data_IF_699216699085
#
_entry.id   IF_699216699085
#
_cell.length_a   1.000
_cell.length_b   1.000
_cell.length_c   1.000
_cell.angle_alpha   90.00
_cell.angle_beta   90.00
_cell.angle_gamma   90.00
#
_symmetry.space_group_name_H-M   'P 1'
#
loop_
_entity.id
_entity.type
_entity.pdbx_description
1 polymer ?
#
# COMPACT_ATOMS: atom_id res chain seq x y z
N UNK A 1 2.99 -23.19 15.12
CA UNK A 1 2.05 -23.05 13.68
C UNK A 1 1.45 -21.22 14.18
N UNK A 2 0.72 -20.98 14.98
CA UNK A 2 -0.14 -19.71 14.80
C UNK A 2 0.93 -18.22 14.83
N UNK A 3 2.29 -18.25 15.69
CA UNK A 3 3.19 -17.51 16.09
C UNK A 3 3.84 -17.39 14.88
N UNK A 4 4.14 -17.94 13.95
CA UNK A 4 4.76 -17.81 12.57
C UNK A 4 3.85 -17.53 11.38
N UNK A 5 2.45 -17.86 11.77
CA UNK A 5 1.80 -17.04 10.73
C UNK A 5 1.30 -15.34 11.07
N UNK A 6 1.36 -15.28 11.80
CA UNK A 6 1.28 -13.50 12.40
C UNK A 6 2.83 -13.31 12.27
N UNK A 7 3.66 -14.00 12.65
CA UNK A 7 5.02 -13.14 12.37
C UNK A 7 4.86 -12.63 10.44
N UNK A 8 4.58 -13.42 9.82
CA UNK A 8 4.70 -13.09 8.29
C UNK A 8 4.18 -11.89 7.79
N UNK A 9 2.55 -12.19 8.61
CA UNK A 9 1.69 -11.34 8.18
C UNK A 9 1.87 -10.04 8.94
N UNK A 10 2.10 -9.89 9.90
CA UNK A 10 2.69 -8.25 10.22
C UNK A 10 4.00 -7.81 9.66
N UNK A 11 5.52 -8.60 9.48
CA UNK A 11 6.01 -8.53 7.90
C UNK A 11 6.03 -7.80 7.24
N UNK A 12 4.69 -8.52 6.39
CA UNK A 12 3.92 -8.30 5.02
C UNK A 12 3.25 -6.90 4.99
N UNK A 13 2.48 -6.54 6.40
CA UNK A 13 2.13 -5.24 6.22
C UNK A 13 2.88 -3.85 6.77
N UNK A 14 4.39 -4.59 7.73
CA UNK A 14 5.25 -3.65 7.45
C UNK A 14 5.76 -2.91 6.36
N UNK A 15 6.13 -3.92 5.17
CA UNK A 15 6.65 -3.63 3.78
C UNK A 15 5.75 -2.75 2.97
N UNK A 16 4.15 -3.48 3.17
CA UNK A 16 3.63 -2.60 3.09
C UNK A 16 2.78 -1.27 3.11
N UNK A 17 3.12 -0.50 4.27
CA UNK A 17 3.11 0.54 4.76
C UNK A 17 4.27 1.24 4.09
N UNK A 18 5.59 0.70 4.50
CA UNK A 18 6.88 1.57 3.63
C UNK A 18 6.49 1.76 1.94
N UNK A 19 6.49 0.58 1.06
CA UNK A 19 6.06 0.93 -0.31
C UNK A 19 4.95 1.68 -0.16
N UNK A 20 3.88 1.93 0.45
CA UNK A 20 3.03 3.34 0.38
C UNK A 20 3.53 4.67 0.34
N UNK A 21 4.38 4.84 0.94
CA UNK A 21 5.05 5.96 1.94
C UNK A 21 6.14 6.89 0.65
N UNK A 22 7.03 5.58 -0.03
CA UNK A 22 7.86 6.26 -0.50
C UNK A 22 8.45 5.22 -1.30
N UNK A 23 9.65 5.49 -2.09
CA UNK A 23 10.57 4.35 -2.46
C UNK A 23 11.48 3.77 -1.54
N UNK A 24 10.95 2.59 -0.98
CA UNK A 24 11.97 1.98 0.12
C UNK A 24 13.40 1.89 0.19
N UNK A 25 13.95 2.44 0.85
CA UNK A 25 15.62 2.86 0.99
C UNK A 25 16.53 1.32 1.09
N UNK A 26 17.43 1.15 0.75
CA UNK A 26 18.27 0.06 0.96
C UNK A 26 18.40 -0.71 2.48
N UNK A 27 18.46 0.30 3.65
CA UNK A 27 18.55 0.35 4.91
C UNK A 27 16.93 -0.31 5.35
N UNK A 28 15.75 -0.04 5.19
CA UNK A 28 14.10 -0.76 4.56
C UNK A 28 14.07 -2.09 4.61
N UNK A 29 14.90 -2.34 2.90
CA UNK A 29 14.84 -3.20 2.37
C UNK A 29 15.51 -4.24 3.20
N UNK A 30 17.00 -4.08 3.60
CA UNK A 30 17.55 -4.89 4.31
C UNK A 30 16.75 -5.13 5.68
N UNK A 31 16.54 -4.54 6.61
CA UNK A 31 15.43 -4.75 7.29
C UNK A 31 14.36 -5.70 7.06
N UNK A 32 13.82 -5.29 6.45
CA UNK A 32 12.49 -6.51 5.49
C UNK A 32 12.67 -7.50 5.35
N UNK A 33 14.30 -7.82 4.59
CA UNK A 33 14.51 -9.24 4.17
C UNK A 33 14.95 -9.89 5.39
N UNK A 34 15.83 -9.80 5.85
CA UNK A 34 16.04 -9.71 7.43
C UNK A 34 14.83 -10.55 8.12
N UNK A 35 13.92 -9.46 8.85
CA UNK A 35 12.60 -9.89 9.36
C UNK A 35 11.55 -11.10 8.81
N UNK A 36 11.68 -11.05 7.47
CA UNK A 36 11.26 -12.32 6.66
C UNK A 36 11.79 -13.52 7.07
N UNK A 37 13.15 -13.76 6.50
CA UNK A 37 13.91 -14.56 6.88
C UNK A 37 13.51 -15.13 8.87
N UNK A 38 13.95 -14.42 9.15
CA UNK A 38 13.99 -14.59 10.66
C UNK A 38 12.21 -15.70 10.84
N UNK A 39 11.22 -15.06 9.99
CA UNK A 39 9.92 -15.74 10.31
C UNK A 39 10.03 -17.07 9.68
N UNK A 40 10.69 -17.43 8.38
CA UNK A 40 11.08 -18.41 7.79
C UNK A 40 11.71 -19.55 8.72
N UNK A 41 12.52 -18.81 9.39
CA UNK A 41 13.43 -19.63 10.65
C UNK A 41 12.34 -20.19 11.21
N UNK A 42 11.99 -19.49 11.97
CA UNK A 42 10.97 -19.55 12.97
C UNK A 42 9.77 -20.75 12.80
N UNK A 43 9.17 -20.56 11.43
CA UNK A 43 8.81 -21.52 11.18
C UNK A 43 9.54 -23.07 10.51
N UNK A 44 10.14 -22.68 9.87
CA UNK A 44 11.25 -24.25 9.75
C UNK A 44 10.88 -25.16 10.93
N UNK A 45 11.44 -24.33 12.18
CA UNK A 45 11.63 -25.23 13.49
C UNK A 45 13.17 -26.05 13.27
N UNK A 46 14.26 -25.62 11.87
CA UNK A 46 15.27 -26.52 12.21
C UNK A 46 16.72 -25.89 12.43
N UNK A 47 16.45 -24.64 12.50
CA UNK A 47 17.94 -24.02 13.86
C UNK A 47 17.10 -22.76 14.13
N UNK A 48 17.95 -22.46 15.18
CA UNK A 48 17.62 -21.23 15.68
C UNK A 48 18.35 -20.07 14.97
N UNK A 49 17.66 -18.86 14.98
CA UNK A 49 18.37 -17.93 14.39
C UNK A 49 19.64 -17.23 14.60
N UNK A 50 20.57 -16.55 13.98
CA UNK A 50 22.17 -15.94 14.70
C UNK A 50 21.68 -15.08 15.89
N UNK A 51 22.24 -15.00 17.05
CA UNK A 51 22.06 -13.95 18.35
C UNK A 51 22.20 -12.72 17.97
N UNK A 52 23.17 -12.33 16.74
CA UNK A 52 23.64 -11.03 15.95
C UNK A 52 22.28 -10.50 15.18
N UNK A 53 21.10 -11.03 15.01
CA UNK A 53 19.94 -10.81 14.85
C UNK A 53 18.77 -10.63 15.38
N UNK A 54 18.93 -11.19 16.64
CA UNK A 54 18.07 -11.04 17.86
C UNK A 54 17.40 -9.56 18.28
N UNK A 55 17.71 -8.38 17.14
CA UNK A 55 16.94 -6.82 17.32
C UNK A 55 15.86 -7.02 16.09
N UNK A 56 16.33 -7.84 15.09
CA UNK A 56 15.31 -8.07 14.47
C UNK A 56 13.84 -9.07 14.52
N UNK A 57 13.94 -10.01 15.79
CA UNK A 57 13.31 -11.25 15.93
C UNK A 57 11.74 -10.69 16.67
N UNK A 58 11.90 -9.56 17.24
CA UNK A 58 10.33 -8.72 17.67
C UNK A 58 9.64 -8.08 16.34
N UNK A 59 8.67 -8.58 16.60
CA UNK A 59 8.22 -7.82 15.35
C UNK A 59 7.56 -6.83 16.04
N UNK A 60 8.13 -5.19 15.18
CA UNK A 60 7.79 -4.26 15.21
C UNK A 60 7.23 -3.37 16.13
N UNK A 61 7.87 -3.41 17.37
CA UNK A 61 7.83 -2.26 18.53
C UNK A 61 8.30 -1.14 17.70
N UNK A 62 8.09 -0.35 17.35
CA UNK A 62 7.92 1.05 18.60
C UNK A 62 8.90 1.77 18.92
N UNK A 63 10.09 2.66 18.06
CA UNK A 63 10.85 3.43 19.19
C UNK A 63 11.65 3.50 20.43
N UNK A 64 11.99 1.84 20.56
CA UNK A 64 13.09 1.73 22.09
C UNK A 64 14.37 1.34 20.20
N UNK A 65 14.88 1.84 19.76
CA UNK A 65 16.42 1.90 19.41
C UNK A 65 16.33 1.43 18.14
N UNK A 66 16.50 2.38 17.14
CA UNK A 66 16.69 1.69 15.54
C UNK A 66 18.07 0.89 15.49
N UNK A 67 17.77 -0.21 15.02
CA UNK A 67 18.76 -1.33 14.78
C UNK A 67 19.57 -0.64 13.92
N UNK A 68 20.71 -0.22 14.99
CA UNK A 68 21.98 0.49 14.18
C UNK A 68 22.27 -0.51 12.73
N UNK A 69 22.64 0.58 11.48
CA UNK A 69 23.58 -0.23 10.63
C UNK A 69 24.64 -1.02 10.63
N UNK A 70 25.04 -0.93 12.20
CA UNK A 70 25.82 -1.64 12.21
C UNK A 70 25.68 -3.32 12.93
N UNK A 71 24.45 -3.36 13.58
CA UNK A 71 23.43 -4.71 13.78
C UNK A 71 23.05 -4.95 13.24
N UNK A 72 22.39 -4.26 11.54
CA UNK A 72 22.41 -5.43 10.35
C UNK A 72 23.43 -5.67 9.84
N UNK A 73 24.36 -4.96 9.39
CA UNK A 73 25.29 -5.67 8.58
C UNK A 73 26.15 -6.81 9.51
N UNK A 74 25.81 -6.77 11.11
CA UNK A 74 26.61 -8.17 12.08
C UNK A 74 25.56 -9.12 11.66
N UNK A 75 24.35 -8.69 11.49
CA UNK A 75 23.16 -10.01 11.40
C UNK A 75 23.41 -10.63 10.13
N UNK A 76 23.50 -10.04 8.94
CA UNK A 76 23.73 -9.94 7.25
C UNK A 76 24.90 -10.88 7.58
N UNK A 77 26.01 -10.59 7.74
CA UNK A 77 27.26 -11.38 8.09
C UNK A 77 26.90 -12.86 8.83
N UNK A 78 26.06 -12.71 9.63
CA UNK A 78 26.11 -13.76 10.62
C UNK A 78 25.15 -15.19 9.55
N UNK A 79 23.91 -14.18 8.63
CA UNK A 79 23.53 -14.74 8.04
C UNK A 79 24.35 -15.98 7.12
N UNK A 80 25.01 -15.00 6.50
CA UNK A 80 25.95 -15.30 5.04
C UNK A 80 26.91 -16.69 6.22
N UNK A 81 27.09 -17.05 7.23
CA UNK A 81 27.65 -18.32 7.49
C UNK A 81 26.62 -19.54 7.47
N UNK A 82 25.84 -19.60 7.20
CA UNK A 82 24.64 -20.47 6.49
C UNK A 82 24.50 -20.66 5.01
N UNK A 83 24.46 -21.61 4.10
CA UNK A 83 23.96 -21.42 2.71
C UNK A 83 22.05 -21.32 2.76
N UNK A 84 21.71 -21.87 3.42
CA UNK A 84 20.22 -21.56 3.88
C UNK A 84 19.97 -20.85 4.04
N UNK A 85 20.58 -19.92 4.75
CA UNK A 85 19.70 -18.96 5.72
C UNK A 85 19.85 -17.61 4.58
N UNK A 86 21.14 -17.81 3.66
CA UNK A 86 21.71 -16.72 2.64
C UNK A 86 20.92 -17.15 2.04
N UNK A 87 20.35 -17.95 1.16
CA UNK A 87 19.55 -18.50 0.01
C UNK A 87 17.98 -17.29 0.57
N UNK A 88 17.75 -17.38 1.79
CA UNK A 88 16.46 -16.78 1.85
C UNK A 88 16.14 -15.71 2.36
N UNK A 89 18.09 -15.26 2.97
CA UNK A 89 17.59 -13.79 2.91
C UNK A 89 17.82 -12.73 1.76
N UNK A 90 18.85 -13.66 0.70
CA UNK A 90 18.78 -12.92 -0.54
C UNK A 90 17.92 -12.78 -1.77
N UNK A 91 16.88 -13.85 -1.13
CA UNK A 91 15.87 -13.96 -2.07
C UNK A 91 14.56 -13.11 -1.28
N UNK A 92 14.21 -12.83 -0.50
CA UNK A 92 13.55 -11.95 -0.30
C UNK A 92 14.57 -10.34 -0.61
N UNK A 93 15.52 -10.29 -0.55
CA UNK A 93 16.23 -8.84 -0.62
C UNK A 93 15.72 -8.56 -2.44
N UNK A 94 15.43 -9.46 -2.60
CA UNK A 94 15.19 -9.61 -4.13
C UNK A 94 13.87 -9.23 -4.40
N UNK A 95 13.08 -9.82 -4.00
CA UNK A 95 11.37 -9.82 -3.66
C UNK A 95 10.63 -8.96 -3.58
N UNK A 96 11.39 -8.17 -2.19
CA UNK A 96 10.98 -7.28 -1.61
C UNK A 96 10.86 -6.15 -2.65
N UNK A 97 11.17 -5.49 -3.53
CA UNK A 97 10.99 -4.41 -4.54
C UNK A 97 10.16 -4.66 -5.71
N UNK A 98 9.87 -5.88 -5.85
CA UNK A 98 9.11 -6.59 -6.58
C UNK A 98 7.60 -6.65 -6.36
N UNK A 99 7.88 -6.77 -4.95
CA UNK A 99 6.12 -6.85 -4.26
C UNK A 99 5.43 -5.66 -3.79
N UNK A 100 6.99 -4.26 -3.84
CA UNK A 100 6.50 -2.68 -3.51
C UNK A 100 6.07 -2.32 -5.02
N UNK A 101 6.85 -2.56 -6.04
CA UNK A 101 6.32 -2.46 -7.42
C UNK A 101 5.09 -2.96 -7.70
N UNK A 102 4.09 -4.53 -7.19
CA UNK A 102 3.06 -5.07 -7.23
C UNK A 102 1.88 -4.18 -6.75
N UNK A 103 2.53 -3.56 -5.17
CA UNK A 103 1.68 -2.76 -4.22
C UNK A 103 1.28 -1.41 -4.62
N UNK A 104 2.60 -0.61 -5.26
CA UNK A 104 2.62 0.65 -6.28
C UNK A 104 1.52 0.81 -7.03
N UNK A 105 1.64 -0.53 -8.03
CA UNK A 105 0.68 -0.34 -9.24
C UNK A 105 -0.55 -0.39 -8.89
N UNK A 106 -0.82 -1.55 -7.79
CA UNK A 106 -2.57 -1.63 -7.55
C UNK A 106 -3.00 -0.52 -7.10
N UNK A 107 -2.37 0.48 -6.16
CA UNK A 107 -2.83 1.55 -5.12
C UNK A 107 -2.86 2.94 -6.82
N UNK A 108 -2.04 2.88 -7.26
CA UNK A 108 -1.79 3.97 -8.02
C UNK A 108 -3.15 3.35 -9.26
N UNK A 109 -3.56 2.42 -10.02
CA UNK A 109 -4.49 1.66 -10.76
C UNK A 109 -5.88 2.08 -9.90
N UNK A 110 -6.16 1.55 -8.69
CA UNK A 110 -7.31 2.01 -7.98
C UNK A 110 -7.53 3.18 -7.91
N UNK A 111 -6.70 4.38 -6.91
CA UNK A 111 -6.96 5.73 -6.99
C UNK A 111 -7.32 6.37 -8.29
N UNK A 112 -6.49 6.17 -9.58
CA UNK A 112 -6.84 6.48 -11.04
C UNK A 112 -8.62 5.76 -11.22
N UNK A 113 -9.05 4.84 -10.51
CA UNK A 113 -10.39 4.29 -11.57
C UNK A 113 -11.21 5.11 -10.50
N UNK A 114 -10.82 5.24 -8.89
CA UNK A 114 -11.74 6.38 -7.99
C UNK A 114 -12.22 7.23 -8.81
N UNK A 115 -10.88 8.21 -8.87
CA UNK A 115 -11.13 9.52 -9.36
C UNK A 115 -12.06 9.54 -10.55
N UNK A 116 -11.94 8.62 -12.03
CA UNK A 116 -12.85 8.77 -12.81
C UNK A 116 -13.92 8.02 -12.77
N UNK A 117 -14.43 7.82 -11.40
CA UNK A 117 -15.99 6.90 -10.92
C UNK A 117 -16.56 8.31 -10.26
N UNK A 118 -15.56 8.84 -9.57
CA UNK A 118 -15.85 10.52 -9.47
C UNK A 118 -16.70 11.57 -9.65
N UNK A 119 -15.31 11.36 -11.43
CA UNK A 119 -15.36 12.43 -12.56
C UNK A 119 -17.17 12.09 -13.23
N UNK A 120 -17.01 11.51 -13.12
CA UNK A 120 -18.06 10.36 -13.89
C UNK A 120 -19.63 10.23 -13.25
N UNK A 121 -19.66 10.67 -12.26
CA UNK A 121 -20.85 10.88 -10.98
C UNK A 121 -20.97 12.11 -11.52
N UNK A 122 -19.87 13.46 -11.04
CA UNK A 122 -20.17 14.73 -10.86
C UNK A 122 -20.92 14.71 -12.52
N UNK A 123 -20.36 14.37 -13.60
CA UNK A 123 -20.63 14.64 -14.55
C UNK A 123 -22.24 14.43 -14.72
N UNK A 124 -22.31 13.55 -14.87
CA UNK A 124 -23.80 12.80 -14.76
C UNK A 124 -24.85 13.86 -13.69
N UNK A 125 -24.43 13.89 -12.58
CA UNK A 125 -25.22 15.07 -12.31
C UNK A 125 -25.40 16.09 -12.78
N UNK A 126 -24.32 16.73 -12.89
CA UNK A 126 -24.11 18.20 -13.84
C UNK A 126 -24.92 18.09 -15.24
N UNK A 127 -25.35 17.28 -16.02
CA UNK A 127 -25.77 16.97 -17.36
C UNK A 127 -27.44 16.90 -16.53
N UNK A 128 -27.58 15.96 -15.63
CA UNK A 128 -28.80 15.85 -15.69
C UNK A 128 -29.53 16.88 -14.55
N UNK A 129 -28.84 18.22 -14.12
CA UNK A 129 -28.94 19.45 -13.76
C UNK A 129 -29.29 20.47 -14.87
N UNK A 130 -28.31 20.24 -15.83
CA UNK A 130 -28.39 21.39 -16.94
C UNK A 130 -29.80 21.07 -17.73
N UNK A 131 -30.37 19.59 -17.84
CA UNK A 131 -31.80 19.37 -18.81
C UNK A 131 -32.62 19.83 -18.00
N UNK A 132 -32.71 19.88 -16.21
CA UNK A 132 -33.58 20.74 -15.36
C UNK A 132 -34.03 21.81 -15.74
N UNK A 133 -33.25 22.39 -15.63
CA UNK A 133 -32.89 23.54 -15.71
C UNK A 133 -33.27 24.34 -17.61
N UNK A 134 -32.30 23.41 -18.81
CA UNK A 134 -33.10 23.67 -19.72
C UNK A 134 -35.10 23.63 -19.73
N UNK A 135 -35.54 22.78 -19.45
CA UNK A 135 -36.85 22.20 -18.98
C UNK A 135 -37.48 23.36 -18.81
N UNK A 136 -37.32 23.74 -17.65
CA UNK A 136 -37.48 25.16 -16.58
C UNK A 136 -37.63 26.32 -18.12
N UNK A 137 -36.51 26.96 -18.02
CA UNK A 137 -36.65 28.10 -19.23
C UNK A 137 -37.74 27.86 -20.22
N UNK A 138 -37.62 26.57 -20.86
CA UNK A 138 -38.98 26.36 -21.50
C UNK A 138 -40.54 25.97 -21.27
N UNK A 139 -40.42 26.34 -19.82
CA UNK A 139 -41.64 25.97 -19.72
C UNK A 139 -42.40 27.61 -19.13
N UNK A 140 -40.84 28.37 -18.35
CA UNK A 140 -41.56 29.64 -18.57
C UNK A 140 -41.82 30.56 -19.65
N UNK A 141 -40.46 30.42 -20.44
CA UNK A 141 -40.88 30.90 -22.48
C UNK A 141 -42.62 30.33 -22.73
N UNK A 142 -43.19 29.45 -22.28
CA UNK A 142 -43.95 29.06 -23.02
C UNK A 142 -45.38 29.78 -21.96
N UNK A 143 -44.94 29.65 -20.78
CA UNK A 143 -45.96 30.51 -19.97
C UNK A 143 -45.98 32.55 -20.43
N UNK A 144 -44.98 32.85 -20.20
CA UNK A 144 -44.75 34.43 -20.42
C UNK A 144 -45.22 34.70 -22.47
N UNK A 145 -45.00 33.61 -23.31
CA UNK A 145 -45.69 33.56 -24.74
C UNK A 145 -47.35 33.55 -24.52
N UNK A 146 -47.84 32.67 -23.61
CA UNK A 146 -49.32 32.76 -23.09
C UNK A 146 -49.91 33.75 -22.63
N UNK A 147 -49.11 34.45 -21.86
CA UNK A 147 -49.55 35.73 -20.91
C UNK A 147 -49.65 37.11 -21.98
N UNK A 148 -48.59 37.15 -23.09
CA UNK A 148 -47.98 38.27 -23.52
C UNK A 148 -49.47 38.11 -24.80
N UNK A 149 -50.06 37.00 -25.35
CA UNK A 149 -51.13 36.83 -26.71
C UNK A 149 -52.29 36.89 -25.60
N UNK A 150 -52.36 36.13 -24.29
CA UNK A 150 -53.30 37.02 -23.54
C UNK A 150 -54.13 38.60 -23.16
N UNK A 151 -52.68 39.77 -23.29
CA UNK A 151 -52.53 40.52 -22.79
C UNK A 151 -53.32 41.69 -24.48
N UNK A 152 -52.97 40.80 -25.41
CA UNK A 152 -53.36 41.93 -26.26
C UNK A 152 -55.00 42.27 -26.76
N UNK A 153 -55.75 42.31 -25.98
CA UNK A 153 -57.16 42.85 -26.34
C UNK A 153 -57.38 43.63 -26.11
#
# INVERSE_FOLDING_TARGET
AQRSKDCFIQAAAAIHARCRQEHMTEDERIHAAISMTLCELATANIQSPPLECAPFSQYMQSDRNPATERSRRDCVEALSRSAQFWSSYSGYLREIPQLCFTFGRWILTMSQDLARDTYRNATLEKITFLRHLSQRERILEAQLSTWTSGVSV
#
